data_IF_698994958450
#
_entry.id   IF_698994958450
#
_cell.length_a   1.000
_cell.length_b   1.000
_cell.length_c   1.000
_cell.angle_alpha   90.00
_cell.angle_beta   90.00
_cell.angle_gamma   90.00
#
_symmetry.space_group_name_H-M   'P 1'
#
loop_
_entity.id
_entity.type
_entity.pdbx_description
1 polymer ?
#
# COMPACT_ATOMS: atom_id res chain seq x y z
N UNK A 1 -50.59 -11.52 -41.86
CA UNK A 1 -50.57 -10.52 -41.09
C UNK A 1 -49.16 -10.92 -40.52
N UNK A 2 -47.96 -10.96 -40.49
CA UNK A 2 -47.08 -11.58 -40.18
C UNK A 2 -45.70 -10.45 -38.69
N UNK A 3 -46.38 -10.60 -37.54
CA UNK A 3 -45.44 -10.23 -36.93
C UNK A 3 -44.43 -11.37 -36.49
N UNK A 4 -43.34 -11.46 -37.37
CA UNK A 4 -42.16 -11.55 -36.96
C UNK A 4 -41.14 -11.21 -36.25
N UNK A 5 -41.40 -11.23 -35.08
CA UNK A 5 -40.44 -11.17 -34.01
C UNK A 5 -39.15 -11.37 -34.01
N UNK A 6 -38.37 -10.47 -35.07
CA UNK A 6 -37.22 -10.21 -35.05
C UNK A 6 -36.65 -9.99 -33.51
N UNK A 7 -36.44 -10.77 -32.77
CA UNK A 7 -35.94 -10.72 -31.36
C UNK A 7 -34.11 -10.92 -31.69
N UNK A 8 -33.58 -9.68 -32.26
CA UNK A 8 -32.04 -10.13 -32.54
C UNK A 8 -31.29 -10.62 -31.62
N UNK A 9 -30.51 -11.22 -32.79
CA UNK A 9 -29.35 -12.18 -31.65
C UNK A 9 -28.56 -10.99 -31.29
N UNK A 10 -28.73 -9.82 -31.01
CA UNK A 10 -27.70 -8.80 -30.52
C UNK A 10 -27.61 -8.61 -28.91
N UNK A 11 -28.80 -9.41 -28.45
CA UNK A 11 -28.88 -9.14 -26.91
C UNK A 11 -27.50 -10.11 -26.14
N UNK A 12 -26.60 -10.50 -27.19
CA UNK A 12 -26.19 -12.07 -26.11
C UNK A 12 -24.66 -10.76 -26.39
N UNK A 13 -24.35 -9.98 -26.99
CA UNK A 13 -23.08 -8.87 -26.84
C UNK A 13 -22.38 -7.97 -26.18
N UNK A 14 -23.49 -7.65 -25.20
CA UNK A 14 -22.93 -6.81 -23.94
C UNK A 14 -23.00 -7.34 -22.55
N UNK A 15 -22.19 -8.44 -22.61
CA UNK A 15 -21.60 -8.33 -21.38
C UNK A 15 -20.99 -7.27 -20.53
N UNK A 16 -21.13 -6.06 -20.01
CA UNK A 16 -20.10 -5.14 -19.72
C UNK A 16 -18.92 -5.74 -19.34
N UNK A 17 -17.83 -5.09 -20.35
CA UNK A 17 -16.48 -5.14 -20.18
C UNK A 17 -16.05 -5.05 -19.03
N UNK A 18 -15.66 -6.35 -17.63
CA UNK A 18 -15.18 -5.61 -16.37
C UNK A 18 -14.32 -4.48 -16.44
N UNK A 19 -14.88 -3.33 -15.88
CA UNK A 19 -13.79 -1.98 -16.23
C UNK A 19 -12.36 -2.29 -16.17
N UNK A 20 -11.62 -2.09 -16.89
CA UNK A 20 -10.20 -2.45 -16.50
C UNK A 20 -9.48 -1.61 -15.88
N UNK A 21 -9.06 -1.92 -14.96
CA UNK A 21 -8.61 -1.53 -13.39
C UNK A 21 -7.39 -0.33 -14.48
N UNK A 22 -7.46 0.98 -13.62
CA UNK A 22 -6.32 2.21 -14.32
C UNK A 22 -5.50 1.60 -14.02
N UNK A 23 -4.30 1.74 -14.87
CA UNK A 23 -3.01 1.73 -14.29
C UNK A 23 -2.67 2.24 -13.22
N UNK A 24 -2.77 3.18 -13.17
CA UNK A 24 -2.29 4.10 -11.91
C UNK A 24 -2.77 3.67 -10.59
N UNK A 25 -3.80 2.83 -10.75
CA UNK A 25 -4.09 1.78 -9.42
C UNK A 25 -3.99 0.82 -9.21
N UNK A 26 -3.25 -0.14 -10.35
CA UNK A 26 -2.18 -0.90 -10.21
C UNK A 26 -1.25 -0.83 -9.62
N UNK A 27 -0.39 0.38 -10.01
CA UNK A 27 0.73 0.38 -9.37
C UNK A 27 0.84 1.42 -8.21
N UNK A 28 -0.21 1.82 -7.55
CA UNK A 28 0.02 2.08 -6.41
C UNK A 28 -0.72 0.67 -5.79
N UNK A 29 -0.91 -0.03 -6.32
CA UNK A 29 -1.15 -0.93 -4.89
C UNK A 29 -0.20 -2.19 -5.05
N UNK A 30 0.80 -2.39 -6.09
CA UNK A 30 2.05 -3.29 -6.43
C UNK A 30 2.80 -1.94 -5.75
N UNK A 31 2.87 -0.94 -5.34
CA UNK A 31 3.65 0.16 -4.45
C UNK A 31 3.45 -0.20 -3.27
N UNK A 32 2.70 -0.11 -2.66
CA UNK A 32 2.09 -0.90 -1.07
C UNK A 32 2.70 -2.75 -1.21
N UNK A 33 2.44 -3.36 -1.78
CA UNK A 33 2.64 -4.71 -1.18
C UNK A 33 4.14 -4.78 -1.77
N UNK A 34 4.86 -3.68 -2.33
CA UNK A 34 6.04 -3.91 -2.31
C UNK A 34 6.76 -3.51 -0.86
N UNK A 35 6.15 -2.35 -0.30
CA UNK A 35 6.46 -2.08 0.91
C UNK A 35 5.80 -2.94 2.04
N UNK A 36 5.37 -3.56 2.10
CA UNK A 36 4.49 -4.58 2.90
C UNK A 36 5.65 -5.43 3.44
N UNK A 37 5.87 -5.97 1.84
CA UNK A 37 7.44 -7.14 1.79
C UNK A 37 8.25 -6.63 2.35
N UNK A 38 8.90 -4.99 1.80
CA UNK A 38 10.05 -4.89 2.70
C UNK A 38 10.20 -4.63 4.23
N UNK A 39 9.08 -4.39 4.50
CA UNK A 39 8.51 -4.31 6.05
C UNK A 39 8.33 -5.52 6.92
N UNK A 40 7.72 -6.31 5.94
CA UNK A 40 8.13 -7.90 6.59
C UNK A 40 9.12 -8.44 6.50
N UNK A 41 10.19 -8.19 5.66
CA UNK A 41 11.62 -8.45 5.18
C UNK A 41 12.65 -7.71 6.85
N UNK A 42 12.31 -6.82 6.84
CA UNK A 42 12.70 -6.35 8.35
C UNK A 42 12.44 -6.44 9.46
N UNK A 43 11.23 -7.53 9.62
CA UNK A 43 10.39 -7.58 10.59
C UNK A 43 11.18 -9.01 11.15
N UNK A 44 11.64 -10.02 10.13
CA UNK A 44 11.94 -10.74 10.06
C UNK A 44 13.68 -10.84 10.30
N UNK A 45 13.88 -9.53 9.66
CA UNK A 45 15.97 -9.53 9.92
C UNK A 45 16.06 -9.25 11.65
N UNK A 46 15.26 -7.98 12.11
CA UNK A 46 14.91 -7.88 13.45
C UNK A 46 14.50 -9.26 14.47
N UNK A 47 13.51 -10.56 13.95
CA UNK A 47 13.18 -11.32 15.14
C UNK A 47 14.70 -12.41 14.65
N UNK A 48 15.48 -12.49 13.46
CA UNK A 48 16.93 -13.00 13.68
C UNK A 48 17.47 -12.75 14.59
N UNK A 49 17.97 -11.26 14.27
CA UNK A 49 18.67 -10.53 15.38
C UNK A 49 18.41 -10.37 17.14
N UNK A 50 17.14 -10.42 17.00
CA UNK A 50 16.85 -10.83 18.39
C UNK A 50 17.32 -11.82 19.15
N UNK A 51 16.95 -13.04 18.42
CA UNK A 51 17.18 -14.22 18.54
C UNK A 51 19.06 -14.37 18.61
N UNK A 52 19.82 -13.62 18.09
CA UNK A 52 21.13 -14.09 17.80
C UNK A 52 22.14 -13.06 18.31
N UNK A 53 21.69 -11.81 18.37
CA UNK A 53 22.55 -10.97 19.30
C UNK A 53 22.28 -10.39 20.33
N UNK A 54 23.35 -10.07 21.48
CA UNK A 54 23.00 -9.47 22.62
C UNK A 54 22.98 -8.15 22.30
N UNK A 55 21.59 -7.93 22.72
CA UNK A 55 21.06 -6.27 22.30
C UNK A 55 21.24 -5.70 23.73
N UNK A 56 22.25 -4.71 23.65
CA UNK A 56 22.06 -3.48 24.78
C UNK A 56 20.87 -2.95 25.67
N UNK A 57 19.92 -2.99 24.60
CA UNK A 57 18.15 -2.88 25.45
C UNK A 57 17.48 -3.81 24.86
N UNK A 58 16.91 -5.40 25.42
CA UNK A 58 16.13 -5.65 24.82
C UNK A 58 14.84 -5.48 24.91
N UNK A 59 14.49 -4.74 25.65
CA UNK A 59 13.09 -3.79 25.86
C UNK A 59 12.94 -3.12 24.40
N UNK A 60 14.05 -2.16 24.20
CA UNK A 60 14.05 -1.41 22.79
C UNK A 60 13.88 -1.98 21.81
N UNK A 61 14.50 -3.15 21.32
CA UNK A 61 14.70 -4.01 20.45
C UNK A 61 13.46 -5.24 19.96
N UNK A 62 12.44 -5.67 21.01
CA UNK A 62 11.37 -6.10 21.28
C UNK A 62 10.47 -5.09 20.67
N UNK A 63 10.64 -4.06 21.44
CA UNK A 63 8.96 -2.71 20.78
C UNK A 63 9.25 -2.40 19.46
N UNK A 64 10.40 -2.02 19.01
CA UNK A 64 10.72 -1.97 17.53
C UNK A 64 10.46 -3.48 16.63
N UNK A 65 10.57 -4.70 16.75
CA UNK A 65 10.12 -5.71 16.23
C UNK A 65 9.03 -5.88 16.28
N UNK A 66 8.02 -5.78 17.56
CA UNK A 66 6.72 -5.69 17.68
C UNK A 66 6.00 -4.30 16.35
N UNK A 67 6.46 -3.28 16.65
CA UNK A 67 6.27 -1.97 15.89
C UNK A 67 6.13 -1.95 14.75
N UNK A 68 7.19 -3.16 14.29
CA UNK A 68 7.62 -3.30 12.24
C UNK A 68 6.94 -4.61 12.14
N UNK A 69 6.14 -5.34 13.43
CA UNK A 69 5.26 -6.19 12.58
C UNK A 69 3.89 -6.07 12.73
N UNK A 70 3.56 -4.87 13.75
CA UNK A 70 2.07 -4.66 12.89
C UNK A 70 1.71 -3.47 12.22
N UNK A 71 2.62 -2.90 12.08
CA UNK A 71 2.84 -2.06 10.75
C UNK A 71 2.83 -2.51 9.39
N UNK A 72 3.46 -3.88 9.40
CA UNK A 72 3.90 -4.85 8.13
C UNK A 72 2.23 -5.26 8.08
N UNK A 73 1.67 -5.95 8.95
CA UNK A 73 0.19 -6.01 9.03
C UNK A 73 -0.98 -5.25 8.90
N UNK A 74 -0.83 -3.80 8.82
CA UNK A 74 -1.48 -2.84 8.65
C UNK A 74 -1.00 -2.28 7.39
N UNK A 75 -0.47 -2.72 7.05
CA UNK A 75 -0.14 -2.32 5.54
C UNK A 75 -0.71 -2.93 4.34
N UNK A 76 -0.40 -4.30 5.07
CA UNK A 76 -0.67 -5.33 4.27
C UNK A 76 -2.26 -5.55 3.80
N UNK A 77 -3.25 -5.04 4.93
CA UNK A 77 -4.63 -5.07 5.08
C UNK A 77 -5.12 -3.64 4.30
N UNK A 78 -4.16 -2.61 4.19
CA UNK A 78 -4.53 -1.57 3.46
C UNK A 78 -4.38 -2.01 2.12
N UNK A 79 -3.11 -2.30 1.48
CA UNK A 79 -3.29 -2.90 0.02
C UNK A 79 -4.33 -3.46 -0.50
N UNK A 80 -4.58 -4.71 0.54
CA UNK A 80 -5.96 -5.99 0.35
C UNK A 80 -7.28 -5.41 0.42
N UNK A 81 -7.77 -4.36 1.11
CA UNK A 81 -8.93 -3.39 1.07
C UNK A 81 -8.92 -2.16 -0.05
N UNK A 82 -7.57 -1.89 -0.75
CA UNK A 82 -7.24 -0.97 -2.16
C UNK A 82 -7.84 -1.83 -3.43
N UNK A 83 -7.44 -3.29 -3.57
CA UNK A 83 -8.11 -3.67 -4.07
C UNK A 83 -9.19 -4.05 -4.18
N UNK A 84 -10.05 -4.09 -3.49
CA UNK A 84 -11.46 -4.32 -2.69
C UNK A 84 -11.93 -2.81 -3.41
N UNK A 85 -11.67 -1.60 -3.95
CA UNK A 85 -12.35 -0.42 -4.12
C UNK A 85 -12.78 0.27 -2.75
N UNK A 86 -12.27 0.10 -1.78
CA UNK A 86 -12.85 1.06 -0.33
C UNK A 86 -12.32 2.08 -0.25
N UNK A 87 -12.74 3.10 -0.04
CA UNK A 87 -13.38 4.38 -0.47
C UNK A 87 -12.51 4.59 1.47
N UNK A 88 -12.78 4.48 2.20
CA UNK A 88 -11.67 4.61 3.65
C UNK A 88 -10.08 4.48 3.40
N UNK A 89 -9.70 3.45 2.67
CA UNK A 89 -8.24 2.65 2.37
C UNK A 89 -7.21 4.29 2.05
N UNK A 90 -7.84 5.19 1.23
CA UNK A 90 -7.15 6.06 0.63
C UNK A 90 -6.66 6.86 2.05
N UNK A 91 -7.43 7.31 2.93
CA UNK A 91 -7.12 8.25 3.79
C UNK A 91 -6.23 7.19 4.79
N UNK A 92 -6.83 6.12 4.91
CA UNK A 92 -5.31 5.30 5.46
C UNK A 92 -4.03 4.99 5.01
N UNK A 93 -3.92 4.99 3.81
CA UNK A 93 -3.02 4.88 3.19
C UNK A 93 -1.93 6.58 3.22
N UNK A 94 -3.00 7.39 3.12
CA UNK A 94 -2.40 9.00 3.82
C UNK A 94 -1.47 9.09 4.58
N UNK A 95 -2.17 8.73 5.45
CA UNK A 95 -1.47 8.71 6.87
C UNK A 95 -0.77 8.00 7.04
N UNK A 96 -0.72 6.47 6.39
CA UNK A 96 0.39 6.00 6.33
C UNK A 96 1.88 6.52 6.13
N UNK A 97 1.56 6.97 4.57
CA UNK A 97 2.81 7.65 3.48
C UNK A 97 3.08 8.80 4.98
N UNK A 98 2.28 9.45 5.31
CA UNK A 98 2.69 11.19 6.47
C UNK A 98 3.66 9.84 7.24
N UNK A 99 3.15 9.29 8.07
CA UNK A 99 4.53 8.68 8.80
C UNK A 99 5.41 7.63 8.19
N UNK A 100 5.68 6.99 7.48
CA UNK A 100 6.78 6.85 6.56
C UNK A 100 7.59 7.97 6.54
N UNK A 101 7.14 8.96 5.82
CA UNK A 101 7.99 10.43 5.48
C UNK A 101 8.48 10.80 7.05
N UNK A 102 7.89 10.68 7.91
CA UNK A 102 8.24 11.49 9.19
C UNK A 102 9.24 10.67 9.86
N UNK A 103 9.33 9.29 9.69
CA UNK A 103 10.59 8.28 9.89
C UNK A 103 11.60 8.37 8.91
N UNK A 104 11.25 8.74 7.62
CA UNK A 104 12.42 8.59 6.57
C UNK A 104 13.21 10.29 7.06
N UNK A 105 12.65 11.04 7.61
CA UNK A 105 13.34 12.61 8.14
C UNK A 105 13.75 12.03 9.27
N UNK A 106 13.51 11.67 9.97
CA UNK A 106 14.14 10.49 11.60
C UNK A 106 15.98 9.90 11.07
N UNK A 107 15.58 9.39 10.06
CA UNK A 107 16.86 8.92 9.58
C UNK A 107 17.50 9.47 8.94
N UNK A 108 17.57 11.14 8.25
CA UNK A 108 18.46 11.75 8.03
C UNK A 108 18.97 12.38 9.22
N UNK A 109 18.62 12.74 10.58
CA UNK A 109 19.27 13.51 11.98
C UNK A 109 19.38 12.67 13.05
N UNK A 110 20.25 12.91 13.60
CA UNK A 110 20.39 12.20 14.90
C UNK A 110 21.90 11.55 14.89
N UNK A 111 22.54 10.90 15.99
CA UNK A 111 23.93 10.28 15.73
C UNK A 111 24.01 8.85 14.89
N UNK A 112 23.05 8.39 14.84
CA UNK A 112 22.69 6.93 13.42
C UNK A 112 22.46 7.20 12.34
N UNK A 113 22.53 8.91 11.72
CA UNK A 113 22.08 8.88 10.56
C UNK A 113 22.42 8.05 9.49
N UNK A 114 21.59 7.46 8.91
CA UNK A 114 21.50 6.31 7.88
C UNK A 114 20.91 7.02 6.48
N UNK A 115 21.54 8.18 5.86
CA UNK A 115 20.49 8.64 4.67
C UNK A 115 20.44 7.73 3.75
N UNK A 116 20.96 6.68 3.83
CA UNK A 116 20.81 5.65 2.73
C UNK A 116 19.33 4.89 3.11
N UNK A 117 18.75 4.80 4.09
CA UNK A 117 17.55 4.07 4.28
C UNK A 117 16.43 5.57 4.81
N UNK A 118 16.58 6.43 4.60
CA UNK A 118 15.92 7.84 4.98
C UNK A 118 15.46 7.78 3.07
N UNK A 119 16.68 7.57 2.35
CA UNK A 119 15.99 7.97 0.84
C UNK A 119 15.72 6.79 0.39
N UNK A 120 15.15 5.55 0.47
CA UNK A 120 14.80 4.05 0.41
C UNK A 120 13.59 4.31 0.78
N UNK A 121 12.72 5.16 2.03
CA UNK A 121 11.78 5.44 2.98
C UNK A 121 11.15 6.46 1.85
N UNK A 122 11.58 7.72 1.59
CA UNK A 122 11.07 8.39 1.24
C UNK A 122 10.32 8.90 -0.29
N UNK A 123 11.89 8.43 -1.13
CA UNK A 123 11.09 8.37 -2.78
C UNK A 123 9.73 7.37 -2.68
N UNK A 124 9.59 6.07 -1.82
CA UNK A 124 8.31 5.90 -2.81
C UNK A 124 6.64 5.75 -1.77
N UNK A 125 7.12 6.80 -0.22
CA UNK A 125 6.53 7.04 0.19
C UNK A 125 5.47 8.80 -0.93
N UNK A 126 6.70 9.60 -1.34
CA UNK A 126 5.88 10.69 -2.34
C UNK A 126 5.52 10.04 -3.15
N UNK A 127 6.40 8.63 -3.74
CA UNK A 127 5.28 7.93 -4.86
C UNK A 127 4.08 7.89 -4.85
N UNK A 128 3.72 7.04 -3.91
CA UNK A 128 2.17 6.53 -4.01
C UNK A 128 1.57 7.92 -3.26
N UNK A 129 1.87 8.89 -2.59
CA UNK A 129 1.29 10.75 -2.12
C UNK A 129 1.10 10.74 -2.98
N UNK A 130 1.95 11.06 -4.36
CA UNK A 130 1.68 11.61 -5.81
C UNK A 130 -0.05 10.54 -6.47
N UNK A 131 0.09 9.13 -6.64
CA UNK A 131 -0.64 8.74 -7.19
C UNK A 131 -1.83 8.72 -5.87
N UNK A 132 -1.61 8.77 -5.26
CA UNK A 132 -2.88 8.94 -4.05
C UNK A 132 -3.97 9.88 -4.67
N UNK A 133 -3.06 11.64 -5.23
CA UNK A 133 -3.89 12.27 -5.10
C UNK A 133 -3.95 12.62 -6.90
N UNK A 134 -3.94 11.39 -7.85
CA UNK A 134 -3.91 11.69 -9.16
C UNK A 134 -5.70 11.22 -9.32
N UNK A 135 -6.15 11.95 -10.29
CA UNK A 135 -8.00 11.82 -10.38
C UNK A 135 -8.56 10.61 -11.07
N UNK A 136 -7.23 9.25 -11.83
CA UNK A 136 -8.24 8.30 -11.85
C UNK A 136 -8.21 7.12 -10.85
N UNK A 137 -7.48 7.64 -9.66
CA UNK A 137 -7.46 6.85 -8.70
C UNK A 137 -8.18 7.50 -7.93
N UNK A 138 -8.45 8.88 -7.62
CA UNK A 138 -9.74 9.32 -6.73
C UNK A 138 -10.91 8.43 -7.44
N UNK A 139 -11.12 8.81 -8.66
CA UNK A 139 -12.32 8.26 -9.24
C UNK A 139 -12.73 7.01 -9.04
N UNK A 140 -11.85 6.14 -9.20
CA UNK A 140 -11.87 4.48 -8.96
C UNK A 140 -11.95 4.35 -7.68
N UNK A 141 -11.67 5.04 -6.53
CA UNK A 141 -11.92 4.59 -4.92
C UNK A 141 -13.52 5.26 -4.16
N UNK A 142 -13.85 6.50 -5.20
CA UNK A 142 -15.17 7.15 -4.86
C UNK A 142 -16.77 6.69 -5.24
N UNK A 143 -16.21 5.67 -6.42
CA UNK A 143 -17.35 5.34 -7.04
C UNK A 143 -17.87 4.07 -6.30
N UNK A 144 -17.61 3.75 -5.37
CA UNK A 144 -17.73 2.43 -4.43
C UNK A 144 -18.54 2.70 -3.24
N UNK A 145 -19.20 4.00 -2.62
CA UNK A 145 -19.66 4.08 -2.09
C UNK A 145 -20.81 4.01 -1.76
#
# INVERSE_FOLDING_TARGET
MQINGFVGDDAVSELPAKPARHPFVLLLVVLLFMECALLAGATIYLVIELLTATADSLASALALTVLTAIAAVWLGFIAANVLRGRAWTRGAAVVWQVLQGAVAIGCFQGLFAQPTIGWLLLVPALVVLVLLFTPPVVGSISHRS
#
